data_IF_775791567705
#
_entry.id   IF_775791567705
#
_cell.length_a   1.000
_cell.length_b   1.000
_cell.length_c   1.000
_cell.angle_alpha   90.00
_cell.angle_beta   90.00
_cell.angle_gamma   90.00
#
_symmetry.space_group_name_H-M   'P 1'
#
loop_
_entity.id
_entity.type
_entity.pdbx_description
1 polymer ?
#
# COMPACT_ATOMS: atom_id res chain seq x y z
N UNK A 1 -19.03 -1.28 -17.10
CA UNK A 1 -18.02 -0.40 -16.67
C UNK A 1 -16.75 -0.99 -17.60
N UNK A 2 -16.20 -0.08 -18.05
CA UNK A 2 -14.70 -0.55 -19.19
C UNK A 2 -13.47 0.02 -18.43
N UNK A 3 -12.18 0.03 -18.19
CA UNK A 3 -11.67 0.65 -18.24
C UNK A 3 -10.58 1.35 -19.58
N UNK A 4 -10.49 2.81 -19.49
CA UNK A 4 -9.87 3.56 -20.40
C UNK A 4 -8.56 3.29 -20.39
N UNK A 5 -8.18 2.70 -21.92
CA UNK A 5 -6.60 2.64 -22.71
C UNK A 5 -6.05 4.02 -22.45
N UNK A 6 -4.99 3.68 -22.05
CA UNK A 6 -3.64 5.37 -22.06
C UNK A 6 -4.14 6.10 -21.10
N UNK A 7 -4.96 6.09 -20.66
CA UNK A 7 -5.43 7.07 -19.23
C UNK A 7 -4.80 6.50 -17.91
N UNK A 8 -4.43 6.91 -17.16
CA UNK A 8 -4.08 6.68 -15.67
C UNK A 8 -5.32 6.53 -15.30
N UNK A 9 -5.15 4.75 -13.81
CA UNK A 9 -6.33 4.67 -13.16
C UNK A 9 -6.91 6.06 -12.28
N UNK A 10 -5.73 6.35 -11.94
CA UNK A 10 -6.01 7.77 -10.82
C UNK A 10 -6.83 8.40 -11.54
N UNK A 11 -6.72 8.99 -13.17
CA UNK A 11 -7.37 9.75 -13.70
C UNK A 11 -9.38 9.50 -14.21
N UNK A 12 -8.63 8.26 -13.97
CA UNK A 12 -10.30 7.36 -14.75
C UNK A 12 -11.66 7.38 -13.53
N UNK A 13 -11.89 8.43 -13.08
CA UNK A 13 -13.07 9.00 -12.24
C UNK A 13 -13.91 10.21 -13.48
N UNK A 14 -15.52 10.31 -12.85
CA UNK A 14 -15.68 11.08 -13.08
C UNK A 14 -16.11 12.59 -12.39
N UNK A 15 -16.51 13.49 -12.54
CA UNK A 15 -16.29 14.68 -12.41
C UNK A 15 -16.82 15.13 -10.14
N UNK A 16 -16.90 14.24 -10.29
CA UNK A 16 -17.50 13.95 -8.52
C UNK A 16 -16.57 12.69 -7.81
N UNK A 17 -15.78 12.33 -8.64
CA UNK A 17 -14.22 11.59 -8.29
C UNK A 17 -14.39 10.27 -8.01
N UNK A 18 -15.87 9.68 -8.82
CA UNK A 18 -16.58 8.21 -8.84
C UNK A 18 -15.64 7.22 -9.95
N UNK A 19 -15.24 6.51 -9.49
CA UNK A 19 -14.46 5.53 -10.05
C UNK A 19 -15.53 4.37 -10.78
N UNK A 20 -15.54 4.06 -11.90
CA UNK A 20 -16.54 3.62 -12.37
C UNK A 20 -18.17 3.90 -12.05
N UNK A 21 -18.50 4.84 -11.50
CA UNK A 21 -20.10 5.50 -11.11
C UNK A 21 -20.19 5.11 -9.69
N UNK A 22 -19.42 4.34 -8.86
CA UNK A 22 -19.89 4.03 -7.50
C UNK A 22 -18.65 3.70 -6.41
N UNK A 23 -17.46 3.77 -7.22
CA UNK A 23 -16.14 3.68 -5.86
C UNK A 23 -15.29 5.19 -5.69
N UNK A 24 -14.99 5.25 -4.77
CA UNK A 24 -14.26 6.68 -4.60
C UNK A 24 -15.59 8.03 -3.92
N UNK A 25 -15.17 8.95 -5.12
CA UNK A 25 -16.06 10.04 -4.12
C UNK A 25 -15.35 10.93 -2.95
N UNK A 26 -15.86 12.13 -2.90
CA UNK A 26 -15.99 12.84 -1.31
C UNK A 26 -16.94 12.77 -0.41
N UNK A 27 -16.98 11.67 0.60
CA UNK A 27 -17.99 11.85 1.82
C UNK A 27 -17.30 12.61 2.70
N UNK A 28 -17.28 13.86 3.00
CA UNK A 28 -16.32 14.40 4.03
C UNK A 28 -17.72 15.86 4.44
N UNK A 29 -17.30 16.12 5.74
CA UNK A 29 -17.75 17.03 6.35
C UNK A 29 -17.57 18.69 5.29
N UNK A 30 -18.53 19.37 5.09
CA UNK A 30 -18.69 20.41 4.37
C UNK A 30 -17.19 21.48 5.04
N UNK A 31 -16.73 21.53 5.94
CA UNK A 31 -15.27 22.14 6.73
C UNK A 31 -14.17 21.51 5.52
N UNK A 32 -14.86 20.41 5.35
CA UNK A 32 -13.41 20.25 4.27
C UNK A 32 -13.37 20.48 2.69
N UNK A 33 -14.64 20.48 2.49
CA UNK A 33 -14.86 20.65 0.94
C UNK A 33 -13.76 21.36 0.22
N UNK A 34 -13.81 22.87 0.99
CA UNK A 34 -12.44 23.56 0.39
C UNK A 34 -10.86 23.29 0.51
N UNK A 35 -10.61 22.85 2.09
CA UNK A 35 -9.45 21.73 1.92
C UNK A 35 -8.91 20.75 0.66
N UNK A 36 -9.98 20.45 0.42
CA UNK A 36 -9.98 19.42 -0.32
C UNK A 36 -9.72 20.11 -1.63
N UNK A 37 -10.49 21.19 -2.60
CA UNK A 37 -10.31 21.70 -3.60
C UNK A 37 -9.10 22.36 -3.33
N UNK A 38 -8.60 22.98 -2.24
CA UNK A 38 -7.48 23.85 -2.50
C UNK A 38 -6.12 22.71 -2.78
N UNK A 39 -6.14 21.21 -2.41
CA UNK A 39 -5.19 20.30 -2.18
C UNK A 39 -5.45 19.86 -3.54
N UNK A 40 -6.65 19.87 -3.91
CA UNK A 40 -6.98 19.13 -5.30
C UNK A 40 -6.06 20.40 -6.31
N UNK A 41 -6.48 21.06 -6.62
CA UNK A 41 -5.83 21.97 -7.77
C UNK A 41 -4.33 22.37 -7.56
N UNK A 42 -4.05 22.40 -6.08
CA UNK A 42 -2.49 22.46 -5.83
C UNK A 42 -1.90 21.06 -6.55
N UNK A 43 -1.90 19.94 -6.34
CA UNK A 43 -1.88 18.73 -6.93
C UNK A 43 -1.68 18.80 -8.44
N UNK A 44 -3.44 18.90 -9.48
CA UNK A 44 -3.36 19.17 -10.27
C UNK A 44 -2.06 20.16 -11.21
N UNK A 45 -1.87 21.41 -10.87
CA UNK A 45 -0.64 22.13 -11.07
C UNK A 45 0.53 21.71 -10.97
N UNK A 46 0.95 20.93 -9.57
CA UNK A 46 2.60 20.14 -9.33
C UNK A 46 2.34 19.09 -10.53
N UNK A 47 1.74 18.24 -10.23
CA UNK A 47 2.03 16.99 -11.08
C UNK A 47 2.61 17.22 -12.52
N UNK A 48 2.19 18.34 -13.50
CA UNK A 48 2.34 18.66 -14.33
C UNK A 48 3.51 19.53 -14.43
N UNK A 49 4.25 20.30 -13.36
CA UNK A 49 4.95 21.14 -13.59
C UNK A 49 6.53 20.20 -13.47
N UNK A 50 7.42 20.53 -14.48
CA UNK A 50 8.69 19.89 -14.78
C UNK A 50 9.52 20.32 -13.85
N UNK A 51 9.93 20.97 -12.88
CA UNK A 51 10.89 21.47 -12.00
C UNK A 51 10.49 20.30 -10.81
N UNK A 52 8.72 20.46 -10.18
CA UNK A 52 8.02 19.53 -9.25
C UNK A 52 8.54 17.96 -9.76
N UNK A 53 8.54 17.60 -10.61
CA UNK A 53 9.01 16.37 -11.53
C UNK A 53 10.12 16.09 -11.34
N UNK A 54 11.04 16.90 -11.28
CA UNK A 54 12.64 16.39 -11.25
C UNK A 54 13.25 16.36 -10.30
N UNK A 55 12.67 17.49 -9.20
CA UNK A 55 12.86 17.68 -7.87
C UNK A 55 12.54 16.29 -6.93
N UNK A 56 11.15 15.57 -7.51
CA UNK A 56 10.80 14.71 -6.88
C UNK A 56 11.56 13.34 -7.54
N UNK A 57 12.18 13.09 -9.09
CA UNK A 57 12.78 12.08 -9.48
C UNK A 57 14.15 12.30 -9.02
N UNK A 58 14.58 13.63 -8.53
CA UNK A 58 16.10 13.60 -8.22
C UNK A 58 16.46 13.04 -6.46
N UNK A 59 15.34 13.38 -5.82
CA UNK A 59 14.58 12.28 -4.42
C UNK A 59 14.10 11.09 -4.51
N UNK A 60 13.61 10.64 -5.38
CA UNK A 60 13.57 9.24 -5.53
C UNK A 60 15.24 8.49 -5.93
N UNK A 61 15.73 9.10 -6.53
CA UNK A 61 16.63 8.42 -6.83
C UNK A 61 17.86 8.70 -5.66
N UNK A 62 18.70 9.68 -5.42
CA UNK A 62 19.13 9.83 -4.37
C UNK A 62 18.57 9.73 -3.24
N UNK A 63 17.53 9.44 -2.49
CA UNK A 63 17.38 9.78 -1.28
C UNK A 63 16.20 8.23 -1.18
N UNK A 64 15.39 8.04 -2.27
CA UNK A 64 15.07 6.28 -1.63
C UNK A 64 15.71 5.74 -2.07
N UNK A 65 16.55 5.60 -2.83
CA UNK A 65 17.72 4.76 -3.79
C UNK A 65 17.06 3.98 -4.66
N UNK A 66 16.35 4.76 -6.08
CA UNK A 66 16.22 3.71 -6.52
C UNK A 66 17.00 3.55 -8.13
N UNK A 67 16.98 2.78 -8.83
CA UNK A 67 16.54 1.61 -8.42
C UNK A 67 16.27 0.09 -8.17
N UNK A 68 15.01 0.30 -7.22
CA UNK A 68 15.53 -1.00 -6.43
C UNK A 68 15.19 -1.87 -7.01
N UNK A 69 16.23 -3.10 -6.39
CA UNK A 69 16.62 -4.75 -7.16
C UNK A 69 15.32 -5.28 -7.58
N UNK A 70 15.88 -5.96 -9.02
CA UNK A 70 14.43 -6.81 -9.48
C UNK A 70 15.28 -8.37 -9.47
N UNK A 71 15.51 -9.34 -8.51
CA UNK A 71 15.87 -10.46 -8.81
C UNK A 71 15.23 -11.48 -8.74
N UNK A 72 15.80 -12.93 -9.65
CA UNK A 72 15.58 -13.67 -9.45
C UNK A 72 15.37 -14.51 -8.33
N UNK A 73 14.33 -15.68 -7.85
CA UNK A 73 14.73 -16.55 -7.13
C UNK A 73 14.80 -17.86 -7.37
N UNK A 74 15.78 -18.02 -7.52
CA UNK A 74 16.55 -19.38 -8.17
C UNK A 74 16.18 -20.62 -7.21
N UNK A 75 16.49 -20.83 -5.69
CA UNK A 75 16.11 -21.89 -4.94
C UNK A 75 14.96 -22.05 -4.77
N UNK A 76 13.97 -20.67 -4.81
CA UNK A 76 12.47 -21.05 -4.26
C UNK A 76 11.56 -21.45 -5.65
N UNK A 77 12.30 -21.53 -7.05
CA UNK A 77 11.79 -21.84 -8.29
C UNK A 77 12.54 -23.22 -8.68
N UNK A 78 13.71 -23.59 -8.00
CA UNK A 78 13.73 -25.02 -8.48
C UNK A 78 13.37 -25.93 -7.18
N UNK A 79 12.83 -25.20 -6.21
CA UNK A 79 12.36 -26.19 -4.48
C UNK A 79 10.91 -26.74 -5.44
N UNK A 80 10.09 -25.23 -6.06
CA UNK A 80 9.01 -25.39 -6.12
C UNK A 80 8.43 -26.24 -7.73
N UNK A 81 9.52 -26.03 -8.38
CA UNK A 81 9.25 -26.41 -10.25
C UNK A 81 8.43 -25.63 -10.77
N UNK A 82 7.80 -25.31 -11.67
CA UNK A 82 7.28 -24.65 -12.82
C UNK A 82 7.42 -23.77 -12.63
N UNK A 83 6.38 -22.46 -12.76
CA UNK A 83 6.80 -21.00 -12.84
C UNK A 83 8.10 -20.13 -12.34
N UNK A 84 8.68 -19.36 -13.17
CA UNK A 84 10.23 -18.98 -12.91
C UNK A 84 9.56 -17.46 -11.76
N UNK A 85 10.27 -17.96 -10.41
CA UNK A 85 9.85 -16.16 -9.76
C UNK A 85 11.05 -15.60 -9.57
N UNK A 86 10.60 -14.41 -9.70
CA UNK A 86 11.07 -13.00 -9.53
C UNK A 86 10.70 -12.22 -8.51
N UNK A 87 11.74 -11.55 -7.60
CA UNK A 87 11.12 -10.68 -6.61
C UNK A 87 11.04 -9.06 -7.32
N UNK A 88 10.46 -8.08 -7.07
CA UNK A 88 10.90 -6.95 -6.74
C UNK A 88 10.49 -6.03 -5.67
N UNK A 89 12.37 -5.89 -4.86
CA UNK A 89 12.73 -5.32 -3.66
C UNK A 89 12.20 -4.20 -3.41
N UNK A 90 10.92 -4.20 -3.89
CA UNK A 90 10.67 -2.48 -2.68
C UNK A 90 10.97 -1.80 -1.63
N UNK A 91 11.47 -3.29 -0.73
CA UNK A 91 11.95 -3.31 0.82
C UNK A 91 13.36 -2.70 0.81
N UNK A 92 14.07 -2.31 0.01
CA UNK A 92 15.06 -2.22 -0.72
C UNK A 92 14.89 -0.24 -0.35
N UNK A 93 13.94 0.11 -0.75
CA UNK A 93 13.87 1.73 -0.59
C UNK A 93 14.36 2.17 0.96
N UNK A 94 14.91 3.38 1.18
CA UNK A 94 15.21 4.00 2.50
C UNK A 94 14.26 3.75 2.96
N UNK A 95 13.99 3.04 4.51
CA UNK A 95 13.32 3.14 5.40
C UNK A 95 12.67 1.95 4.98
N UNK A 96 12.84 0.98 4.02
CA UNK A 96 11.98 -0.34 4.43
C UNK A 96 10.73 -0.59 3.80
N UNK A 97 10.23 0.50 3.19
CA UNK A 97 9.03 0.37 2.40
C UNK A 97 8.27 1.27 1.43
N UNK A 98 7.60 0.82 0.46
CA UNK A 98 6.85 1.80 -0.38
C UNK A 98 6.63 3.21 -0.16
N UNK A 99 6.11 3.15 1.06
CA UNK A 99 5.72 4.33 1.54
C UNK A 99 6.33 5.35 1.40
N UNK A 100 7.65 5.60 1.20
CA UNK A 100 8.24 6.54 1.03
C UNK A 100 7.79 7.48 -0.10
N UNK A 101 7.61 6.78 -1.17
CA UNK A 101 7.03 7.78 -2.62
C UNK A 101 5.69 8.30 -2.47
N UNK A 102 5.43 7.83 -1.43
CA UNK A 102 4.19 8.90 -1.17
C UNK A 102 4.08 9.91 0.20
N UNK A 103 5.05 9.75 1.23
CA UNK A 103 5.19 10.67 2.03
C UNK A 103 6.26 11.70 1.05
N UNK A 104 7.26 11.62 0.17
CA UNK A 104 8.04 12.19 -0.63
C UNK A 104 6.81 13.36 -1.32
N UNK A 105 5.73 12.63 -1.85
CA UNK A 105 4.91 13.85 -2.55
C UNK A 105 4.21 14.26 -1.98
N UNK A 106 3.75 14.11 -0.89
CA UNK A 106 3.02 15.01 0.53
C UNK A 106 3.62 16.21 0.92
N UNK A 107 4.86 15.72 1.35
CA UNK A 107 6.25 16.71 1.85
C UNK A 107 6.44 18.17 0.57
N UNK A 108 6.39 17.56 -0.38
CA UNK A 108 7.29 18.45 -1.23
C UNK A 108 5.52 19.30 -1.54
N UNK A 109 4.27 19.09 -1.36
CA UNK A 109 2.98 19.62 -1.74
C UNK A 109 2.31 20.59 -0.24
N UNK A 110 2.98 20.06 0.69
CA UNK A 110 3.11 20.36 2.27
C UNK A 110 3.73 21.45 1.89
N UNK A 111 5.36 21.82 1.35
CA UNK A 111 6.00 22.74 1.43
C UNK A 111 5.37 23.85 0.03
N UNK A 112 4.60 23.41 -1.04
CA UNK A 112 4.31 24.25 -1.88
C UNK A 112 3.37 25.03 -1.32
N UNK A 113 2.10 24.48 -0.55
CA UNK A 113 1.01 25.13 0.06
C UNK A 113 1.41 26.27 1.28
N UNK A 114 2.69 25.99 1.42
CA UNK A 114 3.88 27.09 2.77
C UNK A 114 3.07 26.65 4.10
N UNK A 115 2.68 25.35 4.28
CA UNK A 115 2.30 24.48 5.43
C UNK A 115 3.83 24.49 6.23
N UNK A 116 3.54 24.35 8.10
CA UNK A 116 4.49 23.93 8.45
C UNK A 116 4.46 22.48 8.86
N UNK A 117 3.37 21.79 8.84
CA UNK A 117 2.78 20.37 9.09
C UNK A 117 2.75 19.48 8.99
N UNK A 118 3.10 18.56 9.41
CA UNK A 118 2.17 17.51 8.46
C UNK A 118 1.25 16.36 9.46
N UNK A 119 0.43 15.98 9.42
CA UNK A 119 -0.30 14.70 9.85
C UNK A 119 -0.51 13.80 9.34
N UNK A 120 -0.23 12.59 9.78
CA UNK A 120 -0.45 11.13 9.13
C UNK A 120 -0.55 10.21 10.11
N UNK A 121 -1.69 9.20 9.69
CA UNK A 121 -2.24 8.10 10.38
C UNK A 121 -1.31 6.68 10.00
N UNK A 122 -1.13 5.76 10.91
CA UNK A 122 -0.26 4.34 11.05
C UNK A 122 -1.01 3.39 11.80
N UNK A 123 -0.85 2.11 11.47
CA UNK A 123 -0.70 0.63 11.95
C UNK A 123 -0.19 0.46 12.44
N UNK A 124 0.87 -0.22 11.35
CA UNK A 124 1.97 -1.01 10.95
C UNK A 124 3.27 -0.34 11.83
N UNK A 125 3.24 1.24 11.72
CA UNK A 125 4.27 2.27 11.97
C UNK A 125 4.98 2.39 10.67
N UNK A 126 4.80 1.85 9.80
CA UNK A 126 5.86 2.13 8.65
C UNK A 126 5.26 3.43 7.72
N UNK A 127 4.32 3.51 7.85
CA UNK A 127 3.29 5.23 7.09
C UNK A 127 4.04 6.17 8.48
N UNK A 128 3.75 5.69 9.59
CA UNK A 128 4.27 6.85 10.45
C UNK A 128 5.74 7.28 9.95
N UNK A 129 6.54 6.28 10.30
CA UNK A 129 8.26 6.01 10.11
C UNK A 129 8.64 7.14 8.87
N UNK A 130 8.05 6.56 7.37
CA UNK A 130 8.67 7.22 6.23
C UNK A 130 8.14 8.75 6.37
N UNK A 131 6.83 9.07 6.77
CA UNK A 131 6.14 10.50 6.94
C UNK A 131 7.28 11.21 8.26
N UNK A 132 7.77 10.65 9.35
CA UNK A 132 8.49 11.27 9.80
C UNK A 132 10.24 11.76 9.33
N UNK A 133 9.96 10.65 8.41
CA UNK A 133 11.42 11.08 7.94
C UNK A 133 12.17 11.82 7.16
N UNK A 134 10.77 11.68 6.32
CA UNK A 134 10.55 12.94 5.31
C UNK A 134 10.63 14.34 5.74
N UNK A 135 9.35 13.71 6.97
CA UNK A 135 8.89 15.82 7.55
C UNK A 135 10.37 16.29 7.86
N UNK A 136 11.57 15.61 8.90
CA UNK A 136 12.81 15.86 9.40
C UNK A 136 13.22 16.14 7.72
N UNK A 137 13.87 15.68 6.89
CA UNK A 137 14.30 16.03 6.15
C UNK A 137 14.35 17.42 5.27
N UNK A 138 12.82 17.59 4.87
CA UNK A 138 12.33 19.02 4.92
C UNK A 138 11.76 19.95 5.57
N UNK A 139 12.07 20.09 7.11
CA UNK A 139 12.38 20.96 7.77
C UNK A 139 10.57 20.82 8.11
N UNK A 140 9.71 19.82 8.08
CA UNK A 140 8.25 20.25 8.87
C UNK A 140 8.21 19.48 9.88
N UNK A 141 7.66 19.91 10.97
CA UNK A 141 6.86 19.44 11.94
C UNK A 141 6.29 18.19 11.39
N UNK A 142 6.32 17.00 12.35
CA UNK A 142 4.96 15.83 12.02
C UNK A 142 4.49 15.86 12.98
N UNK A 143 3.45 15.21 12.80
CA UNK A 143 2.51 14.40 14.17
C UNK A 143 1.48 13.55 13.52
N UNK A 144 1.95 12.10 14.21
CA UNK A 144 1.35 10.34 13.48
C UNK A 144 0.43 10.09 15.07
N UNK A 145 -0.71 9.75 14.21
CA UNK A 145 -2.15 9.30 14.88
C UNK A 145 -1.73 7.96 14.98
N UNK A 146 -1.65 7.08 16.20
CA UNK A 146 -1.72 5.64 16.19
C UNK A 146 -2.76 5.34 17.11
N UNK A 147 -3.26 4.20 16.79
CA UNK A 147 -3.70 3.57 17.72
C UNK A 147 -3.27 2.75 18.95
N UNK A 148 -3.60 2.77 20.22
CA UNK A 148 -3.12 2.34 21.20
C UNK A 148 -2.77 0.82 21.16
N UNK A 149 -3.42 0.01 20.55
CA UNK A 149 -3.00 -1.12 20.67
C UNK A 149 -2.03 -1.77 19.62
N UNK A 150 -1.98 -0.60 18.59
CA UNK A 150 -0.73 -0.77 17.58
C UNK A 150 0.87 -0.34 18.09
N UNK A 151 0.75 0.62 18.93
CA UNK A 151 1.80 1.49 19.69
C UNK A 151 1.97 0.09 20.71
N UNK A 152 1.14 -0.56 21.09
CA UNK A 152 2.21 -1.77 22.16
C UNK A 152 2.69 -2.93 21.34
N UNK A 153 2.33 -3.27 19.95
CA UNK A 153 2.62 -4.30 19.12
C UNK A 153 3.90 -3.62 18.18
N UNK A 154 4.07 -2.37 18.31
CA UNK A 154 5.10 -2.01 17.13
C UNK A 154 5.68 -0.81 17.44
N UNK A 155 6.44 -1.46 18.56
CA UNK A 155 7.14 -0.28 19.52
C UNK A 155 8.54 0.17 19.15
N UNK A 156 9.81 -0.58 17.89
CA UNK A 156 10.63 -0.33 17.04
C UNK A 156 10.29 0.76 15.95
N UNK A 157 9.04 0.80 15.40
CA UNK A 157 8.20 1.47 14.53
C UNK A 157 8.07 3.34 15.41
N UNK A 158 7.61 2.72 17.09
CA UNK A 158 7.37 4.37 17.32
C UNK A 158 8.67 4.69 17.90
N UNK A 159 9.84 4.43 18.06
CA UNK A 159 11.28 4.77 18.89
C UNK A 159 11.76 5.02 17.21
N UNK A 160 11.65 4.66 16.53
CA UNK A 160 12.05 5.38 14.87
C UNK A 160 11.48 6.41 14.80
N UNK A 161 10.09 6.65 15.02
CA UNK A 161 9.08 7.51 14.75
C UNK A 161 9.98 9.25 15.67
N UNK A 162 9.95 8.65 16.67
CA UNK A 162 10.33 9.83 17.78
C UNK A 162 11.54 10.09 17.91
N UNK A 163 12.48 9.21 17.16
CA UNK A 163 13.77 9.36 16.62
C UNK A 163 13.95 10.67 15.73
N UNK A 164 12.68 10.58 14.79
CA UNK A 164 12.87 11.34 13.60
C UNK A 164 12.35 12.77 14.30
N UNK A 165 12.32 12.88 15.21
CA UNK A 165 11.27 14.39 15.77
C UNK A 165 9.70 14.30 15.65
N UNK A 166 9.07 13.53 15.44
CA UNK A 166 7.94 13.15 14.86
C UNK A 166 7.26 13.10 16.62
N UNK A 167 5.76 13.63 16.83
CA UNK A 167 4.80 13.04 18.18
C UNK A 167 3.88 12.29 17.43
N UNK A 168 3.95 11.15 18.56
CA UNK A 168 2.71 10.23 18.20
C UNK A 168 1.72 10.55 18.64
N UNK A 169 0.72 10.76 18.81
CA UNK A 169 -1.03 10.77 19.24
C UNK A 169 -1.41 9.52 19.59
N UNK A 170 -1.58 9.53 20.70
CA UNK A 170 -1.98 7.68 20.60
C UNK A 170 -3.54 7.76 20.47
N UNK A 171 -4.24 6.73 19.96
CA UNK A 171 -5.71 6.62 19.75
C UNK A 171 -5.99 5.79 20.34
N UNK A 172 -7.19 6.29 21.47
CA UNK A 172 -8.02 5.45 22.93
C UNK A 172 -8.98 5.19 22.37
N UNK A 173 -9.59 5.86 21.75
CA UNK A 173 -11.29 5.87 21.22
C UNK A 173 -11.67 4.20 20.35
N UNK A 174 -12.67 3.95 19.91
CA UNK A 174 -12.82 2.60 19.46
C UNK A 174 -11.86 1.08 19.33
N UNK A 175 -11.89 0.31 18.33
CA UNK A 175 -10.93 -0.57 18.49
C UNK A 175 -9.72 -0.37 18.59
N UNK A 176 -8.80 1.18 18.73
CA UNK A 176 -7.66 1.63 18.82
C UNK A 176 -6.79 0.91 17.89
N UNK A 177 -6.98 0.62 16.84
CA UNK A 177 -6.23 0.52 15.93
C UNK A 177 -6.40 1.53 14.33
N UNK A 178 -5.76 1.14 12.89
CA UNK A 178 -5.39 1.80 12.10
C UNK A 178 -6.84 2.78 11.74
N UNK A 179 -7.74 2.12 11.43
CA UNK A 179 -9.41 2.86 11.80
C UNK A 179 -9.54 3.66 12.51
N UNK A 180 -9.19 3.93 13.63
CA UNK A 180 -9.30 4.86 14.82
C UNK A 180 -8.43 6.01 14.36
N UNK A 181 -7.15 5.29 14.07
CA UNK A 181 -6.05 6.14 13.68
C UNK A 181 -6.51 7.29 12.75
N UNK A 182 -7.35 7.36 11.40
CA UNK A 182 -7.13 7.37 9.89
C UNK A 182 -8.63 8.51 10.79
N UNK A 183 -9.18 7.99 11.29
CA UNK A 183 -10.67 8.94 11.81
C UNK A 183 -9.83 10.31 12.68
N UNK A 184 -9.27 9.98 13.70
CA UNK A 184 -8.49 11.27 14.54
C UNK A 184 -7.88 12.08 13.94
N UNK A 185 -6.71 11.09 12.86
CA UNK A 185 -6.44 12.32 11.74
C UNK A 185 -6.80 13.04 10.93
N UNK A 186 -8.04 12.59 10.46
CA UNK A 186 -9.00 13.49 9.90
C UNK A 186 -9.76 14.32 10.90
N UNK A 187 -10.11 14.27 12.20
CA UNK A 187 -10.65 14.75 12.85
C UNK A 187 -9.36 16.29 13.00
N UNK A 188 -8.55 15.94 13.32
CA UNK A 188 -6.81 16.55 13.83
C UNK A 188 -7.11 17.51 12.71
N UNK A 189 -7.06 17.54 11.09
CA UNK A 189 -7.33 17.96 10.32
C UNK A 189 -7.90 19.18 9.83
N UNK A 190 -9.46 18.64 10.14
CA UNK A 190 -10.82 19.37 9.94
C UNK A 190 -9.92 20.28 11.04
N UNK A 191 -9.78 20.78 11.85
CA UNK A 191 -9.52 21.98 12.96
C UNK A 191 -8.26 22.72 12.82
N UNK A 192 -7.12 21.83 12.03
CA UNK A 192 -6.05 22.60 11.55
C UNK A 192 -5.39 22.51 9.83
N UNK A 193 -6.63 22.71 9.40
CA UNK A 193 -6.32 22.57 7.59
C UNK A 193 -5.62 23.85 7.11
N UNK A 194 -5.35 25.14 8.14
CA UNK A 194 -5.05 26.29 7.84
C UNK A 194 -3.02 26.03 7.75
N UNK A 195 -2.57 24.99 9.01
CA UNK A 195 -1.60 25.16 8.74
C UNK A 195 -0.76 23.59 8.74
N UNK A 196 -1.90 22.92 8.98
CA UNK A 196 -1.53 21.20 8.93
C UNK A 196 -1.64 20.81 7.22
N UNK A 197 -0.80 19.75 6.82
CA UNK A 197 -1.03 18.74 5.45
C UNK A 197 -1.48 17.75 5.86
N UNK A 198 -2.62 16.69 5.50
CA UNK A 198 -2.54 15.82 5.20
C UNK A 198 -2.14 14.89 4.86
N UNK A 199 -1.78 13.80 4.97
CA UNK A 199 -1.39 12.92 4.21
C UNK A 199 -1.46 10.88 4.66
N UNK A 200 -1.96 10.61 4.15
CA UNK A 200 -2.63 9.66 4.27
C UNK A 200 -2.16 8.68 3.35
N UNK A 201 -1.79 7.23 4.16
CA UNK A 201 -0.36 6.21 3.61
C UNK A 201 -1.09 5.48 2.98
N UNK A 202 -2.06 5.36 1.76
CA UNK A 202 -2.60 4.35 1.49
C UNK A 202 -3.58 4.82 0.55
N UNK A 203 -4.49 3.89 -0.63
CA UNK A 203 -4.74 4.28 -1.77
C UNK A 203 -6.15 4.71 -1.40
N UNK A 204 -6.66 4.78 0.08
CA UNK A 204 -7.96 5.25 0.26
C UNK A 204 -8.22 6.71 0.78
N UNK A 205 -9.62 6.87 1.22
CA UNK A 205 -9.83 8.20 1.53
C UNK A 205 -10.58 9.08 0.42
N UNK A 206 -10.34 10.41 0.46
CA UNK A 206 -11.31 11.42 -0.74
C UNK A 206 -10.41 11.05 -1.75
N UNK A 207 -11.02 11.61 -3.01
CA UNK A 207 -10.62 10.90 -4.61
C UNK A 207 -9.17 11.60 -4.15
N UNK A 208 -8.87 12.64 -4.04
CA UNK A 208 -6.94 13.78 -3.92
C UNK A 208 -6.16 12.76 -3.21
N UNK A 209 -6.51 12.20 -2.31
CA UNK A 209 -5.65 10.89 -1.42
C UNK A 209 -5.13 10.03 -2.27
N UNK A 210 -6.11 9.61 -3.19
CA UNK A 210 -5.87 8.40 -3.70
C UNK A 210 -5.07 9.05 -5.16
N UNK A 211 -5.31 9.81 -5.91
CA UNK A 211 -4.80 10.55 -6.76
C UNK A 211 -3.36 10.62 -6.42
N UNK A 212 -2.83 11.31 -5.32
CA UNK A 212 -1.67 11.57 -4.67
C UNK A 212 -1.04 10.36 -4.39
N UNK A 213 -1.37 9.51 -3.83
CA UNK A 213 -0.77 8.18 -3.50
C UNK A 213 -0.46 7.35 -4.57
N UNK A 214 -1.40 7.30 -5.57
CA UNK A 214 -1.46 6.46 -6.73
C UNK A 214 -0.21 7.20 -7.84
N UNK A 215 -0.29 8.49 -7.62
CA UNK A 215 0.66 9.34 -8.90
C UNK A 215 1.92 8.81 -7.94
N UNK A 216 2.02 8.95 -6.94
CA UNK A 216 3.69 8.55 -5.88
C UNK A 216 4.03 7.23 -6.52
N UNK A 217 3.18 6.38 -6.33
CA UNK A 217 3.91 4.67 -6.00
C UNK A 217 4.04 4.03 -7.66
N UNK A 218 2.85 4.90 -8.56
CA UNK A 218 2.92 4.45 -9.76
C UNK A 218 4.49 4.38 -10.49
N UNK A 219 5.41 5.15 -9.96
CA UNK A 219 7.08 4.65 -10.14
C UNK A 219 7.67 3.51 -9.87
N UNK A 220 7.10 2.64 -8.99
CA UNK A 220 7.24 1.10 -8.92
C UNK A 220 6.95 0.30 -10.07
N UNK A 221 6.19 -0.03 -11.11
CA UNK A 221 5.68 -0.05 -12.31
C UNK A 221 6.60 0.67 -13.13
N UNK A 222 6.57 1.61 -13.06
CA UNK A 222 7.76 2.04 -14.30
C UNK A 222 9.08 1.58 -14.39
N UNK A 223 9.59 1.65 -12.91
CA UNK A 223 10.58 1.02 -13.09
C UNK A 223 10.84 -0.73 -13.55
N UNK A 224 9.63 -1.84 -12.58
CA UNK A 224 9.88 -2.97 -13.25
C UNK A 224 9.29 -3.02 -14.65
N UNK A 225 9.03 -1.99 -15.38
CA UNK A 225 9.01 -2.36 -16.69
C UNK A 225 9.91 -2.34 -17.59
N UNK A 226 10.94 -1.38 -17.02
CA UNK A 226 12.04 -1.35 -17.90
C UNK A 226 12.85 -2.48 -17.55
N UNK A 227 13.06 -2.79 -15.81
CA UNK A 227 14.01 -4.47 -15.67
C UNK A 227 13.12 -5.42 -16.44
N UNK A 228 12.22 -5.78 -16.44
CA UNK A 228 11.34 -6.58 -17.12
C UNK A 228 11.73 -6.40 -18.61
N UNK A 229 11.92 -5.67 -19.06
CA UNK A 229 12.31 -5.37 -20.90
C UNK A 229 13.70 -5.75 -20.86
N UNK A 230 14.79 -5.28 -20.05
CA UNK A 230 16.33 -5.17 -19.42
C UNK A 230 16.69 -7.16 -19.33
N UNK A 231 15.66 -7.48 -18.84
CA UNK A 231 16.01 -9.01 -18.49
C UNK A 231 15.42 -9.98 -19.54
N UNK A 232 14.76 -9.63 -19.96
CA UNK A 232 13.49 -10.59 -20.79
C UNK A 232 13.93 -10.57 -22.61
N UNK A 233 14.09 -8.49 -22.89
CA UNK A 233 14.16 -7.98 -24.42
C UNK A 233 12.88 -7.82 -24.20
N UNK A 234 11.48 -7.88 -23.88
CA UNK A 234 10.60 -7.98 -24.38
C UNK A 234 9.53 -8.12 -22.97
N UNK A 235 8.46 -7.23 -22.83
CA UNK A 235 7.12 -8.06 -21.69
C UNK A 235 6.60 -9.09 -22.17
N UNK A 236 7.57 -10.27 -20.84
CA UNK A 236 6.38 -11.63 -20.96
C UNK A 236 5.71 -11.97 -21.24
N UNK A 237 5.12 -12.95 -22.42
CA UNK A 237 4.01 -13.14 -22.61
C UNK A 237 3.09 -13.64 -21.59
N UNK A 238 3.52 -14.59 -20.66
CA UNK A 238 2.79 -15.34 -19.42
C UNK A 238 3.23 -14.53 -18.35
N UNK A 239 3.14 -13.04 -17.93
CA UNK A 239 3.52 -12.77 -16.78
C UNK A 239 2.55 -12.74 -15.72
N UNK A 240 2.19 -13.25 -13.89
CA UNK A 240 1.69 -12.64 -13.31
C UNK A 240 2.20 -11.58 -12.21
N UNK A 241 1.65 -10.63 -11.96
CA UNK A 241 2.08 -9.79 -11.02
C UNK A 241 1.15 -9.99 -10.04
N UNK A 242 2.03 -10.47 -8.70
CA UNK A 242 1.28 -11.02 -7.44
C UNK A 242 1.88 -9.45 -6.23
N UNK A 243 0.94 -9.25 -5.75
CA UNK A 243 1.16 -8.51 -4.95
C UNK A 243 -0.03 -8.89 -2.89
N UNK A 244 0.30 -8.11 -2.23
CA UNK A 244 -0.29 -7.58 -0.86
C UNK A 244 -1.48 -6.91 -1.02
N UNK A 245 -2.71 -6.76 -0.83
CA UNK A 245 -3.57 -5.97 -0.60
C UNK A 245 -4.27 -5.20 0.35
N UNK A 246 -3.70 -4.61 1.46
CA UNK A 246 -5.12 -3.75 2.76
C UNK A 246 -5.21 -2.55 1.67
N UNK A 247 -4.82 -1.36 2.09
CA UNK A 247 -5.52 -0.64 1.48
C UNK A 247 -5.25 -0.18 0.06
N UNK A 248 -3.99 -0.95 -0.36
CA UNK A 248 -4.23 -1.28 -2.17
C UNK A 248 -2.85 -0.30 -2.24
N UNK A 249 -2.33 0.47 -2.17
CA UNK A 249 -1.11 1.57 -2.45
C UNK A 249 -0.22 0.59 -3.34
N UNK A 250 0.51 -0.04 -2.68
CA UNK A 250 1.64 -1.06 -3.27
C UNK A 250 1.13 -1.70 -4.71
N UNK A 251 0.24 -2.46 -4.51
CA UNK A 251 -0.71 -3.13 -5.76
C UNK A 251 -0.61 -2.37 -6.77
N UNK A 252 -1.61 -0.82 -6.71
CA UNK A 252 -1.65 -0.20 -7.30
C UNK A 252 -0.21 0.43 -8.28
N UNK A 253 0.80 0.79 -7.59
CA UNK A 253 1.90 1.30 -7.86
C UNK A 253 2.50 -0.33 -8.75
N UNK A 254 2.61 -1.28 -8.36
CA UNK A 254 3.13 -2.22 -9.03
C UNK A 254 2.55 -2.86 -10.11
N UNK A 255 1.42 -2.59 -10.70
CA UNK A 255 0.55 -2.69 -12.27
C UNK A 255 0.20 -1.66 -12.62
N UNK A 256 0.16 -0.13 -12.26
CA UNK A 256 -0.41 0.47 -12.80
C UNK A 256 0.37 0.91 -14.36
N UNK A 257 1.53 0.83 -14.73
CA UNK A 257 1.84 0.66 -15.84
C UNK A 257 1.48 -0.49 -16.82
N UNK A 258 0.88 -1.81 -16.21
CA UNK A 258 0.50 -2.75 -17.18
C UNK A 258 -1.06 -2.55 -17.13
N UNK A 259 -1.83 -1.91 -16.96
CA UNK A 259 -3.28 -1.90 -16.87
C UNK A 259 -3.97 -2.13 -18.25
N UNK A 260 -3.09 -1.60 -19.30
CA UNK A 260 -3.48 -1.51 -20.47
C UNK A 260 -3.19 -2.90 -21.14
N UNK A 261 -2.58 -3.76 -21.21
CA UNK A 261 -1.96 -5.31 -21.37
C UNK A 261 -2.90 -5.81 -21.20
N UNK A 262 -3.11 -7.12 -22.35
CA UNK A 262 -4.12 -7.92 -22.33
C UNK A 262 -4.47 -8.83 -20.86
N UNK A 263 -5.37 -8.92 -20.72
CA UNK A 263 -5.23 -9.46 -18.97
C UNK A 263 -4.82 -11.23 -19.32
N UNK A 264 -4.77 -11.77 -19.98
CA UNK A 264 -3.92 -13.07 -21.08
C UNK A 264 -2.35 -13.29 -20.84
N UNK A 265 -2.00 -12.11 -21.29
CA UNK A 265 -0.59 -11.59 -21.40
C UNK A 265 -0.11 -11.27 -19.43
N UNK A 266 -0.58 -10.55 -18.98
CA UNK A 266 -0.78 -9.93 -17.71
C UNK A 266 -1.46 -10.38 -17.13
N UNK A 267 -1.56 -11.27 -16.19
CA UNK A 267 -2.73 -11.37 -14.70
C UNK A 267 -1.94 -10.24 -13.53
N UNK A 268 -3.13 -9.58 -12.84
CA UNK A 268 -2.88 -9.18 -11.39
C UNK A 268 -3.34 -9.86 -10.45
N UNK A 269 -2.85 -10.12 -10.06
CA UNK A 269 -3.41 -11.19 -8.29
C UNK A 269 -3.34 -10.61 -6.86
N UNK A 270 -4.43 -10.42 -6.85
CA UNK A 270 -4.30 -9.12 -5.24
C UNK A 270 -4.21 -10.19 -4.37
N UNK A 271 -3.63 -10.30 -2.88
CA UNK A 271 -3.44 -11.53 -1.87
C UNK A 271 -4.16 -10.50 -0.61
N UNK A 272 -5.06 -10.57 -0.53
CA UNK A 272 -5.34 -10.19 1.03
C UNK A 272 -5.49 -10.84 2.17
N UNK A 273 -5.68 -10.52 3.55
CA UNK A 273 -4.98 -10.91 4.89
C UNK A 273 -6.54 -11.70 5.10
N UNK A 274 -6.68 -13.03 5.28
CA UNK A 274 -7.98 -14.09 5.49
C UNK A 274 -7.80 -14.33 6.91
N UNK A 275 -6.76 -13.77 7.88
CA UNK A 275 -7.14 -13.55 9.25
C UNK A 275 -6.47 -14.83 9.74
N UNK A 276 -6.70 -15.42 11.27
CA UNK A 276 -6.19 -16.57 11.88
C UNK A 276 -7.14 -17.74 11.40
N UNK A 277 -6.76 -18.90 11.16
CA UNK A 277 -7.41 -20.22 11.20
C UNK A 277 -8.50 -20.27 12.13
N UNK A 278 -8.05 -19.52 13.19
CA UNK A 278 -8.85 -20.15 14.53
C UNK A 278 -10.16 -18.70 14.87
N UNK A 279 -9.75 -17.76 13.62
CA UNK A 279 -10.89 -16.59 14.14
C UNK A 279 -11.97 -16.62 12.61
N UNK A 280 -13.03 -15.91 12.94
CA UNK A 280 -13.93 -15.64 11.77
C UNK A 280 -13.52 -14.13 11.29
N UNK A 281 -12.65 -13.23 11.81
CA UNK A 281 -12.16 -12.29 11.65
C UNK A 281 -11.14 -12.46 10.58
N UNK A 282 -11.02 -11.06 9.43
CA UNK A 282 -10.21 -11.10 8.51
C UNK A 282 -10.13 -9.70 8.12
N UNK A 283 -9.21 -9.40 6.65
CA UNK A 283 -9.20 -8.36 6.04
C UNK A 283 -9.02 -8.23 4.47
N UNK A 284 -9.94 -8.98 4.00
CA UNK A 284 -10.12 -9.05 3.01
C UNK A 284 -11.42 -9.25 2.33
N UNK A 285 -11.66 -7.60 2.22
CA UNK A 285 -12.99 -6.92 1.62
C UNK A 285 -13.04 -7.69 0.21
N UNK A 286 -12.13 -8.15 -0.62
CA UNK A 286 -12.81 -8.02 -2.10
C UNK A 286 -12.57 -9.63 -2.67
N UNK A 287 -11.94 -10.50 -1.66
CA UNK A 287 -11.75 -11.32 -1.55
C UNK A 287 -13.09 -12.52 -0.93
N UNK A 288 -13.22 -12.07 -0.05
CA UNK A 288 -14.19 -12.44 0.87
C UNK A 288 -15.88 -11.92 1.11
N UNK A 289 -16.55 -11.80 1.67
CA UNK A 289 -18.02 -10.99 1.80
C UNK A 289 -17.70 -10.08 2.25
N UNK A 290 -18.69 -8.74 1.61
CA UNK A 290 -17.88 -7.45 1.76
C UNK A 290 -19.58 -7.26 0.73
N UNK A 291 -19.36 -5.64 1.66
CA UNK A 291 -20.46 -4.96 0.50
C UNK A 291 -20.30 -3.58 0.63
N UNK A 292 -20.66 -2.51 -0.68
CA UNK A 292 -20.05 -1.35 -0.90
C UNK A 292 -20.79 -0.60 0.04
N UNK A 293 -19.93 0.26 1.08
CA UNK A 293 -19.65 1.07 2.38
C UNK A 293 -19.38 2.14 2.27
N UNK A 294 -18.96 3.23 3.16
CA UNK A 294 -18.26 4.43 2.59
C UNK A 294 -17.30 4.40 4.29
N UNK A 295 -16.11 4.75 4.15
CA UNK A 295 -15.40 4.84 4.91
C UNK A 295 -14.41 5.62 4.78
N UNK A 296 -13.70 6.99 5.89
CA UNK A 296 -12.84 7.70 5.49
C UNK A 296 -13.02 8.39 4.28
N UNK A 297 -14.01 8.71 4.07
CA UNK A 297 -14.50 9.63 3.01
C UNK A 297 -14.44 9.08 1.54
N UNK A 298 -14.89 7.52 1.20
CA UNK A 298 -14.60 6.75 0.38
C UNK A 298 -15.57 5.67 0.31
N UNK A 299 -16.24 6.10 -1.03
CA UNK A 299 -17.08 4.55 -1.45
C UNK A 299 -16.00 3.60 -1.67
N UNK A 300 -16.03 2.25 -1.58
CA UNK A 300 -15.25 0.91 -1.80
C UNK A 300 -16.06 -0.09 -1.02
N UNK A 301 -15.61 -1.07 -1.02
CA UNK A 301 -15.91 -2.74 -0.96
C UNK A 301 -15.54 -2.55 0.56
N UNK A 302 -16.63 -2.59 1.92
CA UNK A 302 -16.36 -2.66 3.23
C UNK A 302 -16.59 -4.19 3.87
N UNK A 303 -16.00 -4.47 4.75
CA UNK A 303 -16.16 -5.43 5.60
C UNK A 303 -17.03 -4.89 6.92
N UNK A 304 -18.70 -4.90 6.93
CA UNK A 304 -19.61 -4.47 7.66
C UNK A 304 -20.90 -5.69 7.64
N UNK A 305 -21.40 -4.88 9.23
CA UNK A 305 -22.52 -6.07 9.59
C UNK A 305 -23.71 -5.79 8.54
N UNK A 306 -24.80 -6.27 8.90
CA UNK A 306 -26.26 -5.79 8.58
C UNK A 306 -26.57 -4.69 8.44
N UNK A 307 -26.10 -3.86 9.72
CA UNK A 307 -26.85 -2.78 9.53
C UNK A 307 -26.08 -1.68 8.97
N UNK A 308 -24.71 -1.68 8.64
CA UNK A 308 -23.65 -1.57 7.79
C UNK A 308 -22.47 -0.79 8.35
N UNK A 309 -22.57 -1.33 9.44
CA UNK A 309 -21.07 -0.58 10.75
C UNK A 309 -20.48 -1.79 10.25
N UNK A 310 -19.23 -0.61 10.14
CA UNK A 310 -17.82 -1.35 9.82
C UNK A 310 -17.35 -2.52 11.00
N UNK A 311 -17.40 -3.59 10.63
CA UNK A 311 -16.68 -4.77 11.45
C UNK A 311 -15.29 -4.58 12.00
N UNK A 312 -14.36 -5.07 13.02
CA UNK A 312 -13.80 -5.55 13.46
C UNK A 312 -12.73 -6.08 12.37
N UNK A 313 -11.79 -5.97 12.63
CA UNK A 313 -10.75 -7.03 11.27
C UNK A 313 -9.54 -7.78 12.06
N UNK A 314 -8.84 -8.68 11.46
CA UNK A 314 -7.76 -9.14 12.18
C UNK A 314 -6.84 -9.95 11.23
N UNK A 315 -5.48 -9.26 11.18
CA UNK A 315 -4.35 -9.86 10.86
C UNK A 315 -3.31 -9.91 11.09
N UNK A 316 -2.35 -10.89 11.52
CA UNK A 316 -0.98 -10.90 11.64
C UNK A 316 -0.22 -9.60 11.19
N UNK A 317 0.02 -9.49 10.40
CA UNK A 317 0.08 -8.17 9.33
C UNK A 317 -0.88 -6.87 9.54
N UNK A 318 0.10 -6.22 10.28
CA UNK A 318 -1.01 -4.75 10.67
C UNK A 318 -1.28 -3.59 9.80
N UNK A 319 0.02 -4.37 8.60
CA UNK A 319 -0.59 -3.17 7.33
C UNK A 319 -1.36 -3.17 6.18
N UNK A 320 -2.28 -5.05 6.60
CA UNK A 320 -3.06 -5.44 5.55
C UNK A 320 -4.36 -5.50 6.81
N UNK A 321 -3.97 -4.85 7.69
CA UNK A 321 -5.65 -5.27 8.65
C UNK A 321 -6.20 -3.81 8.85
N UNK A 322 -6.87 -3.78 7.92
CA UNK A 322 -7.97 -2.54 6.99
C UNK A 322 -8.97 -3.33 6.65
N UNK A 323 -10.40 -2.94 6.87
CA UNK A 323 -11.79 -2.95 6.78
C UNK A 323 -12.60 -2.87 5.19
N UNK A 324 -11.71 -1.77 4.53
CA UNK A 324 -12.03 -1.28 3.55
C UNK A 324 -10.60 -1.65 2.33
N UNK A 325 -10.55 -1.27 1.38
CA UNK A 325 -9.71 -0.97 -0.06
C UNK A 325 -10.16 0.46 -0.61
N UNK A 326 -8.67 -0.03 -1.66
CA UNK A 326 -8.97 1.20 -2.54
C UNK A 326 -10.15 1.44 -3.43
N UNK A 327 -10.80 2.40 -4.16
CA UNK A 327 -11.59 2.44 -5.18
C UNK A 327 -11.38 2.06 -6.17
N UNK A 328 -9.90 1.80 -6.66
CA UNK A 328 -9.16 1.85 -7.81
C UNK A 328 -9.44 0.23 -7.67
N UNK A 329 -8.91 -0.67 -6.26
CA UNK A 329 -8.79 -1.95 -6.58
C UNK A 329 -10.65 -2.92 -6.62
N UNK A 330 -11.72 -2.11 -6.04
CA UNK A 330 -12.76 -1.98 -6.78
C UNK A 330 -13.27 -2.27 -8.03
N UNK A 331 -12.43 -1.15 -8.88
CA UNK A 331 -13.00 -1.26 -9.82
C UNK A 331 -12.45 -2.57 -11.26
N UNK A 332 -10.73 -2.48 -10.56
CA UNK A 332 -10.32 -3.81 -11.04
C UNK A 332 -10.48 -4.97 -10.82
N UNK A 333 -11.75 -5.18 -10.24
CA UNK A 333 -12.45 -6.39 -9.56
C UNK A 333 -13.25 -6.42 -10.06
N UNK A 334 -14.42 -5.87 -10.08
CA UNK A 334 -15.54 -5.57 -11.24
C UNK A 334 -15.65 -5.49 -12.60
N UNK A 335 -14.15 -5.02 -13.30
CA UNK A 335 -14.15 -5.17 -14.64
C UNK A 335 -13.20 -6.03 -14.84
N UNK A 336 -12.97 -7.19 -14.10
CA UNK A 336 -12.27 -8.39 -14.07
C UNK A 336 -10.71 -8.22 -14.33
N UNK A 337 -10.29 -6.68 -14.43
CA UNK A 337 -8.68 -6.98 -14.78
C UNK A 337 -7.55 -7.26 -13.91
N UNK A 338 -8.27 -7.64 -12.54
CA UNK A 338 -7.11 -8.25 -11.55
C UNK A 338 -8.17 -8.73 -10.29
N UNK A 339 -7.79 -9.94 -10.47
CA UNK A 339 -8.07 -11.39 -9.43
C UNK A 339 -7.76 -11.42 -7.65
N UNK A 340 -8.57 -11.29 -6.98
CA UNK A 340 -8.45 -11.34 -5.25
C UNK A 340 -8.42 -12.65 -5.00
N UNK A 341 -7.81 -12.92 -3.81
CA UNK A 341 -7.47 -14.05 -3.61
C UNK A 341 -7.02 -13.80 -1.81
N UNK A 342 -7.24 -14.71 -0.86
CA UNK A 342 -6.68 -14.07 0.43
C UNK A 342 -5.78 -15.41 0.58
N UNK A 343 -4.12 -15.18 1.90
CA UNK A 343 -3.87 -16.15 2.54
C UNK A 343 -4.22 -16.20 3.95
N UNK A 344 -3.92 -17.16 5.07
CA UNK A 344 -4.21 -17.05 6.45
C UNK A 344 -2.94 -16.11 7.20
N UNK A 345 -3.01 -16.34 7.92
CA UNK A 345 -1.95 -15.66 9.24
C UNK A 345 -1.04 -17.22 9.03
N UNK A 346 -1.32 -18.08 9.51
CA UNK A 346 -0.63 -19.15 9.43
C UNK A 346 0.03 -19.69 7.96
N UNK A 347 -0.34 -19.57 6.69
CA UNK A 347 0.43 -19.50 5.51
C UNK A 347 0.99 -18.95 5.24
N UNK A 348 0.94 -17.36 5.49
CA UNK A 348 1.79 -16.46 5.22
C UNK A 348 3.20 -16.28 6.35
N UNK A 349 2.99 -16.46 7.67
CA UNK A 349 4.16 -17.26 8.37
C UNK A 349 4.76 -18.62 7.98
N UNK A 350 4.36 -19.47 6.96
CA UNK A 350 4.86 -20.65 6.22
C UNK A 350 5.92 -19.82 5.14
N UNK A 351 4.77 -18.88 4.17
CA UNK A 351 5.61 -18.47 3.21
C UNK A 351 7.15 -17.83 3.58
N UNK A 352 6.97 -16.42 4.59
CA UNK A 352 7.99 -16.02 4.86
C UNK A 352 8.87 -17.04 5.27
N UNK A 353 8.74 -17.98 6.23
CA UNK A 353 10.11 -19.08 6.32
C UNK A 353 10.46 -19.54 5.38
N UNK A 354 9.68 -20.20 4.40
CA UNK A 354 10.34 -21.25 3.03
C UNK A 354 11.22 -19.60 2.29
N UNK A 355 10.85 -18.63 2.23
CA UNK A 355 11.13 -17.46 1.36
C UNK A 355 12.31 -16.84 2.13
N UNK A 356 12.87 -17.03 3.47
CA UNK A 356 13.81 -16.80 3.93
C UNK A 356 15.33 -17.82 4.38
N UNK A 357 14.34 -19.13 4.04
CA UNK A 357 15.31 -20.17 4.33
C UNK A 357 16.14 -20.12 3.16
N UNK A 358 15.15 -19.97 1.85
CA UNK A 358 15.96 -20.53 0.63
C UNK A 358 16.59 -19.53 0.04
N UNK A 359 16.11 -18.03 0.01
CA UNK A 359 16.72 -17.31 -0.70
C UNK A 359 17.46 -15.62 0.02
N UNK A 360 17.49 -16.48 1.39
CA UNK A 360 18.02 -15.33 2.21
C UNK A 360 17.91 -13.96 2.39
N UNK A 361 16.35 -13.22 1.88
CA UNK A 361 15.49 -12.56 2.02
C UNK A 361 14.59 -12.88 3.08
N UNK A 362 14.13 -11.11 3.94
CA UNK A 362 13.44 -11.37 4.92
C UNK A 362 12.12 -10.36 4.48
N UNK A 363 10.84 -10.90 4.29
CA UNK A 363 10.36 -10.00 3.44
C UNK A 363 9.16 -9.69 4.74
N UNK A 364 8.51 -8.54 4.77
CA UNK A 364 7.46 -8.27 5.90
C UNK A 364 6.42 -9.17 5.91
N UNK A 365 5.69 -9.18 6.87
CA UNK A 365 4.65 -9.94 6.43
C UNK A 365 3.03 -10.00 5.08
N UNK A 366 2.96 -8.26 5.28
CA UNK A 366 3.01 -7.94 4.06
C UNK A 366 2.97 -9.06 3.12
N UNK A 367 4.02 -8.75 2.48
CA UNK A 367 4.54 -9.47 1.11
C UNK A 367 4.58 -10.72 1.27
N UNK A 368 4.56 -11.40 2.50
CA UNK A 368 4.33 -12.77 2.64
C UNK A 368 3.27 -13.63 2.36
N UNK A 369 2.59 -12.90 2.33
CA UNK A 369 1.06 -13.32 2.28
C UNK A 369 0.99 -13.03 0.79
N UNK A 370 1.41 -12.78 -0.19
CA UNK A 370 1.76 -12.94 -1.87
C UNK A 370 2.55 -13.59 -2.32
N UNK A 371 2.98 -13.38 -1.50
CA UNK A 371 4.82 -15.16 -1.73
C UNK A 371 3.57 -16.54 -1.50
N UNK A 372 2.70 -16.27 -0.72
CA UNK A 372 1.92 -17.50 -0.81
C UNK A 372 1.15 -17.93 -2.11
N UNK A 373 0.26 -17.08 -2.65
CA UNK A 373 -0.37 -17.38 -4.17
C UNK A 373 0.64 -17.72 -4.82
N UNK A 374 1.99 -17.02 -4.54
CA UNK A 374 3.10 -17.61 -5.65
C UNK A 374 3.28 -19.18 -5.56
N UNK A 375 3.44 -19.16 -4.35
CA UNK A 375 3.90 -21.16 -3.60
C UNK A 375 2.81 -21.86 -4.08
N UNK A 376 1.84 -21.24 -4.24
CA UNK A 376 0.21 -22.33 -4.36
C UNK A 376 0.40 -22.45 -6.01
N UNK A 377 0.72 -21.22 -6.95
CA UNK A 377 0.36 -21.24 -8.43
C UNK A 377 1.45 -21.77 -9.23
N UNK A 378 2.31 -21.65 -8.87
CA UNK A 378 4.33 -21.65 -9.32
C UNK A 378 3.85 -23.31 -9.80
N UNK A 379 4.20 -24.33 -9.15
CA UNK A 379 3.87 -25.76 -9.70
C UNK A 379 2.91 -26.46 -10.42
N UNK A 380 2.43 -25.89 -11.05
CA UNK A 380 0.69 -25.48 -11.91
C UNK A 380 0.66 -25.12 -12.87
N UNK A 381 2.01 -24.38 -13.01
CA UNK A 381 2.47 -23.68 -14.43
C UNK A 381 3.58 -24.16 -14.93
N UNK A 382 3.80 -24.12 -16.11
CA UNK A 382 5.04 -23.88 -17.09
C UNK A 382 6.07 -23.09 -16.68
N UNK A 383 7.58 -23.68 -17.69
CA UNK A 383 8.26 -22.88 -16.98
C UNK A 383 8.56 -21.43 -17.99
N UNK A 384 8.11 -21.63 -19.23
CA UNK A 384 7.75 -20.20 -19.96
C UNK A 384 6.81 -19.10 -18.79
N UNK A 385 6.10 -19.15 -17.65
CA UNK A 385 5.55 -18.53 -16.80
C UNK A 385 6.67 -17.80 -15.82
N UNK A 386 5.86 -16.39 -16.10
CA UNK A 386 6.76 -15.69 -14.95
C UNK A 386 5.51 -14.87 -13.84
N UNK A 387 6.26 -15.24 -12.47
CA UNK A 387 5.74 -14.78 -11.81
C UNK A 387 6.46 -13.60 -11.22
N UNK A 388 6.39 -12.41 -10.51
CA UNK A 388 6.77 -11.00 -10.01
C UNK A 388 6.38 -11.22 -8.92
N UNK A 389 6.50 -11.31 -7.56
CA UNK A 389 6.22 -10.42 -6.28
C UNK A 389 6.63 -9.78 -6.21
N UNK A 390 5.92 -8.88 -5.29
CA UNK A 390 6.05 -7.42 -4.99
C UNK A 390 6.95 -7.68 -3.65
N UNK A 391 7.91 -7.80 -2.80
CA UNK A 391 8.70 -7.46 -1.88
C UNK A 391 8.29 -6.03 -1.31
N UNK A 392 7.39 -5.48 -0.44
CA UNK A 392 6.75 -4.28 -0.48
C UNK A 392 7.38 -3.58 0.64
N UNK A 393 7.82 -4.17 1.52
CA UNK A 393 8.63 -3.81 2.95
C UNK A 393 9.33 -4.75 3.62
N UNK A 394 10.24 -4.17 4.66
CA UNK A 394 11.44 -5.45 4.95
C UNK A 394 10.43 -5.97 6.34
N UNK A 395 11.49 -6.85 7.24
CA UNK A 395 11.02 -7.42 8.08
C UNK A 395 11.03 -7.19 9.35
N UNK A 396 12.17 -5.56 9.18
CA UNK A 396 12.15 -5.18 10.65
C UNK A 396 11.34 -4.92 11.75
N UNK A 397 10.13 -4.51 11.46
CA UNK A 397 9.36 -4.81 12.08
C UNK A 397 8.71 -5.43 12.81
N UNK A 398 8.47 -6.63 12.13
CA UNK A 398 7.64 -7.67 12.30
C UNK A 398 8.48 -9.04 13.34
N UNK A 399 9.81 -8.65 13.81
CA UNK A 399 10.73 -8.74 14.90
C UNK A 399 9.89 -9.96 15.62
N UNK A 400 9.27 -8.81 16.60
CA UNK A 400 8.48 -9.97 17.62
C UNK A 400 7.88 -10.47 17.59
N UNK A 401 6.86 -10.57 16.52
CA UNK A 401 5.70 -11.46 15.92
C UNK A 401 6.38 -12.35 15.36
N UNK A 402 7.22 -12.89 14.41
CA UNK A 402 8.11 -13.55 14.13
C UNK A 402 8.60 -14.62 15.14
N UNK A 403 9.26 -13.85 16.17
CA UNK A 403 9.88 -14.93 16.90
C UNK A 403 9.06 -15.06 18.00
N UNK A 404 7.57 -14.73 17.83
CA UNK A 404 6.75 -15.31 18.85
C UNK A 404 6.15 -16.52 18.52
N UNK A 405 5.90 -16.41 17.02
CA UNK A 405 5.46 -17.88 16.45
C UNK A 405 6.28 -18.74 15.53
N UNK A 406 7.36 -18.26 15.36
CA UNK A 406 8.80 -19.38 14.38
C UNK A 406 10.37 -19.37 15.68
N UNK A 407 10.00 -18.83 16.84
CA UNK A 407 10.91 -19.01 17.51
C UNK A 407 12.32 -18.19 17.14
N UNK A 408 13.65 -18.31 16.97
CA UNK A 408 14.46 -17.49 16.79
C UNK A 408 14.93 -17.22 15.39
N UNK A 409 13.76 -17.99 14.70
CA UNK A 409 13.76 -17.67 13.05
C UNK A 409 14.02 -16.28 13.04
N UNK A 410 14.30 -15.21 13.70
CA UNK A 410 14.75 -13.73 13.14
C UNK A 410 16.27 -13.88 12.37
N UNK A 411 16.58 -13.79 11.39
CA UNK A 411 17.96 -13.54 10.76
C UNK A 411 18.24 -11.72 10.50
#
# INVERSE_FOLDING_TARGET
>A
MKIKKGIPLIDQHDKNGFYGGKFGGNYVAETLKKPIDDLTKLFEKFRKDKNFLKERDDLYEGYVGRPTRFIKLHNLTDHLGGAQIYAKMVSDANGGAHKIYNAITHAMLCKRAKKKYICTDTGAGYNGKMFSMVAKKFGLGCKVFMGQRDIERQKPNCDAIRKNGAEIIPVTSGSKTLVDAVSECIRYWVSNCDKVHMGIGSLVGPNIFVKICGFSTAQISKELKVQLEDEFGEIPKKLKLINCVGGGSSAYGFWSEFVDYNKNQIEFIGVEAGGSSKSKLHAAPLSKNSKLGVLHGSAAYCIQDADGQINDTESISSGLDYPSVSPIHCLLKDTGRARYTFATDEEALKAYKLVTELEEISPSLEPAHAFVEAIKIAPKLDNSNIIVVDSCGDSLKDRDIIKKHLGNYSR
#
